data_IF_186454588094
#
_entry.id   IF_186454588094
#
_cell.length_a   1.000
_cell.length_b   1.000
_cell.length_c   1.000
_cell.angle_alpha   90.00
_cell.angle_beta   90.00
_cell.angle_gamma   90.00
#
_symmetry.space_group_name_H-M   'P 1'
#
loop_
_entity.id
_entity.type
_entity.pdbx_description
1 polymer ?
#
# COMPACT_ATOMS: atom_id res chain seq x y z
N UNK A 1 12.30 21.94 81.49
CA UNK A 1 11.68 20.16 80.61
C UNK A 1 11.42 20.34 79.09
N UNK A 2 12.83 20.42 78.46
CA UNK A 2 12.85 20.39 76.95
C UNK A 2 12.48 19.39 76.25
N UNK A 3 12.22 18.92 75.56
CA UNK A 3 12.10 17.87 74.77
C UNK A 3 12.02 18.07 73.20
N UNK A 4 13.64 17.96 72.37
CA UNK A 4 14.07 17.83 71.51
C UNK A 4 13.54 16.97 70.37
N UNK A 5 13.05 17.82 69.04
CA UNK A 5 12.50 16.48 67.83
C UNK A 5 13.91 17.27 67.08
N UNK A 6 14.21 15.48 66.58
CA UNK A 6 14.69 15.31 65.47
C UNK A 6 14.39 14.99 63.97
N UNK A 7 14.64 16.26 63.53
CA UNK A 7 14.28 16.29 62.12
C UNK A 7 15.11 15.86 60.92
N UNK A 8 14.94 14.56 60.54
CA UNK A 8 15.38 13.46 59.90
C UNK A 8 14.67 13.87 58.64
N UNK A 9 15.44 14.94 58.21
CA UNK A 9 15.46 15.17 56.47
C UNK A 9 15.87 14.16 55.41
N UNK A 10 14.81 13.38 55.35
CA UNK A 10 15.14 12.18 53.96
C UNK A 10 15.06 13.68 52.39
N UNK A 11 16.03 13.23 51.53
CA UNK A 11 16.25 13.72 50.70
C UNK A 11 16.08 12.41 49.45
N UNK A 12 14.78 12.29 48.76
CA UNK A 12 14.29 10.99 48.08
C UNK A 12 14.68 12.04 46.77
N UNK A 13 15.43 11.62 45.97
CA UNK A 13 15.63 11.74 44.43
C UNK A 13 15.14 10.66 44.20
N UNK A 14 13.63 11.44 43.70
CA UNK A 14 12.40 10.38 42.40
C UNK A 14 13.62 10.79 40.91
N UNK A 15 13.90 9.56 40.94
CA UNK A 15 14.77 9.07 39.35
C UNK A 15 13.07 9.30 38.40
N UNK A 16 13.15 10.01 37.42
CA UNK A 16 12.10 9.90 36.72
C UNK A 16 12.76 9.39 35.60
N UNK A 17 12.47 8.11 35.25
CA UNK A 17 12.65 6.81 34.02
C UNK A 17 11.16 6.93 33.22
N UNK A 18 11.80 8.05 32.28
CA UNK A 18 10.90 8.41 30.97
C UNK A 18 10.97 6.71 29.82
N UNK A 19 10.23 6.59 29.99
CA UNK A 19 10.29 5.12 29.09
C UNK A 19 9.97 5.55 27.97
N UNK A 20 10.65 6.03 26.89
CA UNK A 20 9.91 6.16 25.50
C UNK A 20 9.24 5.08 24.77
N UNK A 21 8.01 4.63 24.52
CA UNK A 21 7.32 3.47 24.35
C UNK A 21 7.61 4.32 22.53
N UNK A 22 8.54 3.35 22.35
CA UNK A 22 8.48 3.71 20.55
C UNK A 22 7.07 2.62 19.87
N UNK A 23 6.11 3.39 19.82
CA UNK A 23 5.24 2.76 19.36
C UNK A 23 5.86 2.41 17.62
N UNK A 24 6.39 0.88 17.33
CA UNK A 24 6.38 0.54 16.43
C UNK A 24 4.76 -0.15 15.99
N UNK A 25 4.30 0.45 14.86
CA UNK A 25 3.46 0.29 14.00
C UNK A 25 3.37 -0.74 13.82
N UNK A 26 2.60 -2.25 13.98
CA UNK A 26 2.68 -3.14 13.63
C UNK A 26 1.94 -3.20 12.09
N UNK A 27 2.47 -3.84 11.18
CA UNK A 27 1.64 -3.52 9.73
C UNK A 27 0.01 -4.18 9.92
N UNK A 28 -0.47 -3.57 9.32
CA UNK A 28 -1.70 -4.07 9.05
C UNK A 28 -2.10 -5.00 8.25
N UNK A 29 -2.92 -6.10 8.98
CA UNK A 29 -3.65 -6.90 8.34
C UNK A 29 -4.21 -6.98 7.59
N UNK A 30 -3.96 -7.13 6.13
CA UNK A 30 -5.56 -7.01 5.24
C UNK A 30 -6.25 -8.08 5.62
N UNK A 31 -7.99 -7.49 6.48
CA UNK A 31 -9.16 -8.26 6.20
C UNK A 31 -9.31 -9.38 5.18
N UNK A 32 -9.02 -9.37 3.94
CA UNK A 32 -9.17 -9.75 2.71
C UNK A 32 -8.09 -10.45 2.24
N UNK A 33 -8.13 -11.59 0.93
CA UNK A 33 -6.60 -12.24 0.73
C UNK A 33 -6.13 -11.51 -0.35
N UNK A 34 -4.50 -11.40 -0.05
CA UNK A 34 -3.92 -10.92 -1.01
C UNK A 34 -3.91 -12.00 -2.16
N UNK A 35 -4.09 -11.43 -3.23
CA UNK A 35 -3.88 -12.34 -4.33
C UNK A 35 -3.28 -11.79 -5.41
N UNK A 36 -1.81 -12.43 -5.75
CA UNK A 36 -0.71 -12.17 -6.56
C UNK A 36 -1.19 -11.81 -7.84
N UNK A 37 -0.96 -10.81 -8.60
CA UNK A 37 -1.16 -10.72 -9.98
C UNK A 37 -0.46 -11.54 -10.61
N UNK A 38 -0.44 -11.82 -11.45
CA UNK A 38 -0.06 -12.75 -12.73
C UNK A 38 1.69 -11.90 -12.96
N UNK A 39 2.62 -12.73 -12.98
CA UNK A 39 3.95 -12.28 -13.69
C UNK A 39 3.84 -12.46 -15.41
N UNK A 40 3.14 -12.94 -15.62
CA UNK A 40 2.94 -13.28 -17.10
C UNK A 40 1.77 -12.15 -18.09
N UNK A 41 1.07 -11.26 -16.73
CA UNK A 41 0.39 -9.90 -17.23
C UNK A 41 1.25 -8.59 -16.97
N UNK A 42 2.36 -9.01 -16.24
CA UNK A 42 3.28 -7.79 -15.93
C UNK A 42 3.72 -6.69 -16.88
N UNK A 43 4.38 -7.41 -18.06
CA UNK A 43 4.26 -6.77 -19.52
C UNK A 43 3.52 -5.80 -20.13
N UNK A 44 1.91 -6.51 -19.97
CA UNK A 44 1.22 -6.27 -20.48
C UNK A 44 0.70 -4.78 -19.27
N UNK A 45 0.73 -4.75 -18.41
CA UNK A 45 -0.06 -3.88 -17.58
C UNK A 45 1.39 -2.88 -17.20
N UNK A 46 2.45 -2.90 -17.37
CA UNK A 46 3.29 -2.40 -17.98
C UNK A 46 3.46 -0.82 -18.94
N UNK A 47 3.20 -2.14 -20.20
CA UNK A 47 2.60 -1.02 -21.40
C UNK A 47 1.34 0.09 -21.44
N UNK A 48 0.70 -0.04 -20.53
CA UNK A 48 0.00 1.14 -19.99
C UNK A 48 1.07 2.34 -18.97
N UNK A 49 1.88 2.40 -18.67
CA UNK A 49 2.55 3.28 -18.54
C UNK A 49 2.94 4.48 -19.63
N UNK A 50 2.60 5.94 -18.65
CA UNK A 50 2.89 6.49 -19.58
C UNK A 50 4.51 7.15 -20.48
N UNK A 51 5.12 6.68 -19.24
CA UNK A 51 6.33 6.79 -19.40
C UNK A 51 7.10 5.10 -19.51
N UNK A 52 7.94 4.81 -20.32
CA UNK A 52 9.11 3.54 -20.84
C UNK A 52 9.44 3.61 -19.52
N UNK A 53 10.27 4.18 -19.27
CA UNK A 53 11.11 4.21 -17.95
C UNK A 53 11.05 3.72 -16.47
N UNK A 54 9.78 4.09 -16.38
CA UNK A 54 8.79 3.30 -15.25
C UNK A 54 8.79 1.75 -15.02
N UNK A 55 8.98 1.39 -13.93
CA UNK A 55 8.61 -0.03 -13.97
C UNK A 55 7.46 0.08 -13.32
N UNK A 56 6.66 -1.46 -12.96
CA UNK A 56 5.82 -1.78 -11.95
C UNK A 56 6.35 -3.02 -11.43
N UNK A 57 6.30 -3.32 -10.21
CA UNK A 57 6.77 -4.46 -9.71
C UNK A 57 5.69 -4.51 -8.23
N UNK A 58 6.09 -5.56 -7.49
CA UNK A 58 5.10 -6.18 -6.33
C UNK A 58 3.86 -5.69 -6.73
N UNK A 59 2.80 -6.26 -7.57
CA UNK A 59 1.80 -6.20 -7.59
C UNK A 59 0.75 -7.14 -7.08
N UNK A 60 -0.30 -6.80 -6.35
CA UNK A 60 -1.33 -7.46 -5.16
C UNK A 60 -2.63 -7.16 -5.81
N UNK A 61 -3.42 -7.96 -5.77
CA UNK A 61 -4.62 -7.90 -5.96
C UNK A 61 -5.59 -8.30 -5.02
N UNK A 62 -6.66 -7.77 -4.52
CA UNK A 62 -7.74 -7.59 -3.23
C UNK A 62 -8.86 -7.64 -4.28
N UNK A 63 -10.20 -9.04 -4.09
CA UNK A 63 -11.12 -8.88 -4.97
C UNK A 63 -12.27 -8.24 -3.98
N UNK A 64 -13.11 -7.16 -4.54
CA UNK A 64 -13.83 -6.45 -4.49
C UNK A 64 -15.15 -7.14 -3.95
N UNK A 65 -16.12 -6.32 -3.23
CA UNK A 65 -17.42 -7.01 -2.91
C UNK A 65 -18.40 -6.72 -4.07
N UNK A 66 -18.08 -5.31 -5.07
CA UNK A 66 -19.09 -5.19 -5.98
C UNK A 66 -18.25 -5.89 -7.23
N UNK A 67 -19.16 -5.86 -7.99
CA UNK A 67 -19.12 -6.22 -9.84
C UNK A 67 -19.06 -5.05 -10.40
N UNK A 68 -18.56 -5.39 -11.61
CA UNK A 68 -18.78 -3.84 -12.81
C UNK A 68 -19.71 -4.88 -13.57
N UNK A 69 -20.36 -3.97 -13.85
CA UNK A 69 -21.21 -4.00 -15.18
C UNK A 69 -20.84 -3.53 -16.27
N UNK A 70 -20.78 -4.76 -17.03
CA UNK A 70 -20.21 -4.07 -18.92
C UNK A 70 -21.27 -4.77 -19.35
N UNK A 71 -22.13 -4.17 -20.43
CA UNK A 71 -23.06 -3.97 -21.03
C UNK A 71 -24.41 -5.50 -21.03
N UNK A 72 -24.42 -5.00 -19.70
CA UNK A 72 -25.37 -6.53 -18.74
C UNK A 72 -24.86 -7.35 -18.07
N UNK A 73 -23.47 -7.26 -18.57
CA UNK A 73 -22.59 -8.64 -18.01
C UNK A 73 -22.02 -8.24 -16.70
N UNK A 74 -22.30 -8.79 -15.88
CA UNK A 74 -21.55 -8.94 -14.03
C UNK A 74 -20.00 -9.26 -14.13
N UNK A 75 -18.78 -8.72 -14.29
CA UNK A 75 -17.72 -9.02 -14.31
C UNK A 75 -17.37 -9.17 -12.75
N UNK A 76 -16.72 -9.68 -12.23
CA UNK A 76 -15.80 -9.83 -10.88
C UNK A 76 -15.02 -8.06 -11.12
N UNK A 77 -14.66 -7.65 -10.22
CA UNK A 77 -13.69 -6.64 -9.63
C UNK A 77 -12.93 -6.82 -8.47
N UNK A 78 -11.32 -6.43 -9.08
CA UNK A 78 -10.37 -6.43 -8.01
C UNK A 78 -9.56 -5.26 -8.24
N UNK A 79 -9.41 -4.98 -6.86
CA UNK A 79 -8.46 -3.65 -6.59
C UNK A 79 -7.06 -4.25 -6.65
N UNK A 80 -6.06 -3.56 -7.93
CA UNK A 80 -5.09 -4.00 -7.99
C UNK A 80 -4.08 -3.09 -7.79
N UNK A 81 -3.38 -3.08 -6.50
CA UNK A 81 -1.91 -1.78 -6.36
C UNK A 81 -0.58 -2.85 -6.46
N UNK A 82 0.28 -1.96 -6.91
CA UNK A 82 1.30 -1.95 -7.52
C UNK A 82 2.58 -0.91 -7.31
N UNK A 83 3.78 -1.47 -7.30
CA UNK A 83 4.67 -0.37 -6.94
C UNK A 83 5.03 0.48 -8.51
N UNK A 84 4.77 1.76 -8.39
CA UNK A 84 5.39 2.28 -9.78
C UNK A 84 6.80 3.19 -9.33
N UNK A 85 8.06 2.53 -10.41
CA UNK A 85 9.38 2.64 -9.65
C UNK A 85 10.41 3.77 -10.59
N UNK A 86 10.46 5.31 -10.10
CA UNK A 86 10.34 5.77 -11.35
C UNK A 86 11.98 5.46 -11.38
N UNK A 87 13.06 6.11 -12.74
CA UNK A 87 14.11 6.10 -12.44
C UNK A 87 15.05 6.37 -12.06
N UNK A 88 14.98 7.23 -10.98
CA UNK A 88 15.93 7.65 -9.92
C UNK A 88 15.59 6.52 -8.33
N UNK A 89 14.62 5.78 -8.67
CA UNK A 89 14.50 4.52 -7.79
C UNK A 89 13.21 4.42 -6.75
N UNK A 90 13.05 6.21 -6.32
CA UNK A 90 11.47 6.28 -6.15
C UNK A 90 10.23 5.36 -5.99
N UNK A 91 9.62 4.92 -5.41
CA UNK A 91 8.41 4.00 -5.38
C UNK A 91 7.54 4.59 -4.90
N UNK A 92 5.94 4.75 -5.99
CA UNK A 92 4.88 4.97 -5.31
C UNK A 92 3.90 4.26 -5.59
N UNK A 93 2.98 3.61 -4.98
CA UNK A 93 2.01 2.67 -4.95
C UNK A 93 0.81 3.45 -5.95
N UNK A 94 0.36 2.94 -6.99
CA UNK A 94 -0.53 3.12 -7.81
C UNK A 94 -1.98 2.02 -7.44
N UNK A 95 -2.72 2.54 -7.33
CA UNK A 95 -4.35 1.48 -7.46
C UNK A 95 -4.80 1.26 -8.81
N UNK A 96 -5.42 0.37 -9.36
CA UNK A 96 -6.36 0.50 -10.47
C UNK A 96 -7.61 -0.66 -10.29
N UNK A 97 -8.81 -0.37 -11.09
CA UNK A 97 -9.21 -1.60 -10.89
C UNK A 97 -9.33 -3.05 -11.99
N UNK A 98 -9.33 -4.14 -11.94
CA UNK A 98 -9.47 -4.61 -12.97
C UNK A 98 -10.55 -5.81 -12.95
N UNK A 99 -10.79 -6.35 -14.14
CA UNK A 99 -11.51 -7.17 -13.93
C UNK A 99 -10.86 -8.90 -13.98
N UNK A 100 -9.67 -8.80 -13.34
CA UNK A 100 -8.85 -10.20 -13.95
C UNK A 100 -7.42 -10.14 -13.34
N UNK A 101 -6.70 -10.91 -12.68
CA UNK A 101 -5.84 -11.28 -12.20
C UNK A 101 -4.62 -12.47 -12.41
N UNK A 102 -5.49 -13.30 -13.38
CA UNK A 102 -4.44 -14.36 -13.97
C UNK A 102 -4.68 -14.70 -15.27
N UNK A 103 -5.37 -13.57 -16.18
CA UNK A 103 -5.75 -13.25 -17.51
C UNK A 103 -5.69 -11.84 -17.83
N UNK A 104 -5.92 -11.35 -18.80
CA UNK A 104 -5.91 -9.88 -19.73
C UNK A 104 -7.61 -9.67 -19.35
N UNK A 105 -7.76 -8.35 -18.63
CA UNK A 105 -9.27 -8.01 -18.54
C UNK A 105 -9.18 -6.77 -18.54
N UNK A 106 -10.32 -5.99 -18.19
CA UNK A 106 -10.18 -4.29 -18.27
C UNK A 106 -9.63 -3.85 -16.98
N UNK A 107 -8.93 -2.55 -17.33
CA UNK A 107 -8.20 -1.75 -16.37
C UNK A 107 -8.44 -0.48 -16.31
N UNK A 108 -8.65 -0.16 -15.65
CA UNK A 108 -9.10 1.39 -15.11
C UNK A 108 -8.20 1.89 -13.45
N UNK A 109 -7.89 3.45 -13.68
CA UNK A 109 -6.91 3.70 -12.80
C UNK A 109 -8.15 4.12 -11.97
N UNK A 110 -7.60 4.04 -10.43
CA UNK A 110 -8.22 4.72 -9.08
C UNK A 110 -7.62 5.54 -8.53
N UNK A 111 -6.25 5.11 -8.16
CA UNK A 111 -5.78 6.24 -7.51
C UNK A 111 -5.08 7.45 -8.25
N UNK A 112 -4.75 8.72 -7.39
CA UNK A 112 -4.16 9.79 -8.06
C UNK A 112 -3.06 9.62 -9.00
N UNK A 113 -1.98 8.41 -8.56
CA UNK A 113 -1.31 8.23 -8.56
C UNK A 113 -1.41 7.10 -9.98
N UNK A 114 -1.80 6.17 -10.15
CA UNK A 114 -2.07 5.71 -11.23
C UNK A 114 -2.96 6.35 -12.48
N UNK A 115 -3.55 7.25 -12.23
CA UNK A 115 -4.23 8.37 -13.09
C UNK A 115 -2.83 9.20 -13.82
N UNK A 116 -2.01 9.44 -12.68
CA UNK A 116 -0.86 10.09 -13.05
C UNK A 116 0.46 9.65 -14.17
N UNK A 117 0.54 8.02 -13.76
CA UNK A 117 1.16 7.47 -14.38
C UNK A 117 1.19 6.65 -15.11
N UNK A 118 -0.40 6.24 -15.59
CA UNK A 118 -0.91 5.44 -16.75
C UNK A 118 -1.77 6.02 -17.81
N UNK A 119 -1.69 5.18 -18.67
CA UNK A 119 -2.75 5.73 -19.69
C UNK A 119 -4.18 5.03 -19.67
N UNK A 120 -4.66 4.04 -18.62
CA UNK A 120 -5.53 3.19 -18.75
C UNK A 120 -6.87 4.28 -18.12
N UNK A 121 -7.83 4.16 -18.72
CA UNK A 121 -9.13 4.79 -18.74
C UNK A 121 -9.45 5.09 -16.73
N UNK A 122 -10.24 6.02 -16.76
CA UNK A 122 -10.33 6.31 -15.24
C UNK A 122 -11.92 5.94 -14.53
N UNK A 123 -12.03 5.52 -13.71
CA UNK A 123 -12.61 4.89 -12.76
C UNK A 123 -13.89 6.10 -13.11
N UNK A 124 -15.48 6.24 -13.14
CA UNK A 124 -16.45 6.71 -13.96
C UNK A 124 -16.02 7.39 -15.19
N UNK A 125 -15.05 8.17 -15.54
CA UNK A 125 -14.98 8.47 -16.77
C UNK A 125 -15.36 7.90 -18.11
N UNK A 126 -15.18 7.05 -18.23
CA UNK A 126 -15.38 5.86 -19.11
C UNK A 126 -16.20 5.23 -19.03
N UNK A 127 -16.51 4.36 -18.20
CA UNK A 127 -17.49 3.72 -18.01
C UNK A 127 -18.12 4.12 -16.35
N UNK A 128 -19.43 4.72 -16.40
CA UNK A 128 -20.47 4.73 -15.23
C UNK A 128 -20.19 3.70 -14.38
N UNK A 129 -20.43 2.48 -14.54
CA UNK A 129 -20.59 1.34 -13.74
C UNK A 129 -19.34 1.02 -12.99
N UNK A 130 -18.04 2.02 -13.23
CA UNK A 130 -16.88 1.98 -12.25
C UNK A 130 -16.96 3.18 -11.62
N UNK A 131 -17.91 3.99 -11.43
CA UNK A 131 -17.88 5.58 -10.74
C UNK A 131 -17.62 4.54 -9.08
N UNK A 132 -18.29 4.35 -8.62
CA UNK A 132 -18.44 3.68 -7.34
C UNK A 132 -17.13 3.13 -6.49
N UNK A 133 -16.24 2.75 -7.87
CA UNK A 133 -14.75 2.40 -7.35
C UNK A 133 -13.59 3.51 -7.25
N UNK A 134 -13.51 4.10 -5.86
CA UNK A 134 -12.61 4.60 -5.39
C UNK A 134 -11.16 4.23 -4.26
N UNK A 135 -10.40 5.07 -3.74
CA UNK A 135 -9.56 4.93 -3.11
C UNK A 135 -10.19 4.69 -1.57
N UNK A 136 -11.19 4.87 -1.25
CA UNK A 136 -11.82 5.13 -0.15
C UNK A 136 -12.51 3.31 0.30
N UNK A 137 -12.70 3.07 -0.64
CA UNK A 137 -13.41 1.59 -1.05
C UNK A 137 -12.46 0.28 0.09
N UNK A 138 -12.92 -0.30 0.72
CA UNK A 138 -12.12 -1.13 1.46
C UNK A 138 -11.12 -2.15 1.13
N UNK A 139 -11.45 -2.92 -0.37
CA UNK A 139 -10.45 -3.77 -0.80
C UNK A 139 -9.23 -2.99 -1.74
N UNK A 140 -9.33 -1.06 -2.05
CA UNK A 140 -8.49 -0.49 -2.39
C UNK A 140 -7.41 -0.53 -0.99
N UNK A 141 -8.23 -0.23 0.20
CA UNK A 141 -6.75 0.43 0.96
C UNK A 141 -6.10 -1.56 1.28
N UNK A 142 -6.78 -2.04 1.06
CA UNK A 142 -6.50 -3.65 1.24
C UNK A 142 -5.44 -4.22 0.56
N UNK A 143 -5.48 -3.98 -0.58
CA UNK A 143 -4.52 -4.12 -2.17
C UNK A 143 -3.23 -2.98 -1.47
N UNK A 144 -3.30 -2.29 -1.42
CA UNK A 144 -2.23 -1.27 -0.98
C UNK A 144 -1.66 -1.89 0.24
N UNK A 145 -2.34 -2.31 1.37
CA UNK A 145 -1.57 -2.77 2.38
C UNK A 145 -0.82 -4.23 1.91
N UNK A 146 -1.52 -5.31 0.78
CA UNK A 146 -1.12 -6.25 0.39
C UNK A 146 0.93 -5.65 -0.31
N UNK A 147 0.74 -4.72 -0.86
CA UNK A 147 1.99 -4.21 -1.54
C UNK A 147 3.00 -4.08 -0.39
N UNK A 148 2.22 -3.02 0.66
CA UNK A 148 3.30 -2.66 1.45
C UNK A 148 4.03 -4.20 2.49
N UNK A 149 2.92 -4.56 2.83
CA UNK A 149 3.80 -6.05 3.73
C UNK A 149 4.51 -6.96 2.54
N UNK A 150 4.15 -6.76 0.81
CA UNK A 150 5.24 -7.82 0.24
C UNK A 150 6.36 -7.28 -0.17
N UNK A 151 6.78 -5.88 0.46
CA UNK A 151 8.11 -5.19 -0.38
C UNK A 151 9.09 -6.46 0.11
N UNK A 152 9.95 -6.60 -0.60
CA UNK A 152 11.59 -6.97 -0.09
C UNK A 152 11.94 -5.90 0.77
N UNK A 153 12.40 -6.97 1.54
CA UNK A 153 13.09 -5.86 2.58
C UNK A 153 14.58 -5.83 2.41
N UNK A 154 14.86 -4.14 1.76
CA UNK A 154 15.84 -4.18 1.44
C UNK A 154 17.05 -4.12 2.30
N UNK A 155 17.63 -5.13 2.38
CA UNK A 155 18.79 -5.62 3.19
C UNK A 155 19.73 -4.26 3.55
N UNK A 156 19.74 -3.62 4.25
CA UNK A 156 21.28 -2.64 4.17
C UNK A 156 22.35 -3.33 4.35
N UNK A 157 22.87 -3.61 3.41
CA UNK A 157 24.41 -4.15 3.50
C UNK A 157 24.93 -2.87 4.06
N UNK A 158 25.15 -2.96 4.98
CA UNK A 158 26.20 -2.25 5.17
C UNK A 158 27.82 -2.07 4.63
N UNK A 159 27.84 -1.44 3.93
CA UNK A 159 29.02 -1.58 3.63
C UNK A 159 30.13 -1.03 4.59
N UNK A 160 31.44 -2.21 4.74
CA UNK A 160 32.20 -2.31 6.02
C UNK A 160 32.91 -1.28 5.57
N UNK A 161 33.60 -0.17 6.07
CA UNK A 161 33.92 0.98 6.13
C UNK A 161 35.41 0.47 6.05
N UNK A 162 35.65 1.14 4.51
CA UNK A 162 37.41 0.41 4.42
C UNK A 162 38.51 0.86 5.30
N UNK A 163 39.47 0.28 6.12
CA UNK A 163 40.38 0.70 6.77
C UNK A 163 41.22 1.63 6.11
#
# INVERSE_FOLDING_TARGET
MASTLNDKRWNGALALVTVLAACTKEPATPSRACLQFSSDLMPLFAGGMIRKDFRVSNAWAVKSDSSIDSAGVKLPAYFLSADIIAPNGEAVVGTWLTTAVTQPGLVYSVSPQAKKYSTWAQTGAADKSTAGFTTASPGAKESITCVLNNRPKTSTTSIPAKP
#
